data_IF_618318846270
#
_entry.id   IF_618318846270
#
_cell.length_a   1.000
_cell.length_b   1.000
_cell.length_c   1.000
_cell.angle_alpha   90.00
_cell.angle_beta   90.00
_cell.angle_gamma   90.00
#
_symmetry.space_group_name_H-M   'P 1'
#
loop_
_entity.id
_entity.type
_entity.pdbx_description
1 polymer ?
#
# COMPACT_ATOMS: atom_id res chain seq x y z
N UNK A 1 16.73 -6.66 -7.23
CA UNK A 1 16.79 -5.99 -5.98
C UNK A 1 15.98 -4.80 -6.22
N UNK A 2 15.41 -4.59 -4.83
CA UNK A 2 14.96 -3.09 -4.43
C UNK A 2 13.36 -3.21 -4.54
N UNK A 3 12.33 -3.60 -3.59
CA UNK A 3 10.67 -3.13 -3.74
C UNK A 3 10.69 -1.47 -3.62
N UNK A 4 9.90 -0.91 -4.99
CA UNK A 4 9.74 0.84 -4.75
C UNK A 4 10.61 1.59 -3.54
N UNK A 5 12.19 1.86 -3.99
CA UNK A 5 12.84 2.04 -3.01
C UNK A 5 12.53 1.04 -1.73
N UNK A 6 12.57 -0.13 -1.81
CA UNK A 6 12.51 -1.05 -0.51
C UNK A 6 11.42 -0.56 0.42
N UNK A 7 9.88 0.06 -0.43
CA UNK A 7 9.09 0.18 0.25
C UNK A 7 8.01 -0.73 -0.21
N UNK A 8 7.47 -0.34 -0.78
CA UNK A 8 5.72 -0.28 -1.26
C UNK A 8 5.75 -0.73 -3.21
N UNK A 9 5.04 -1.93 -3.32
CA UNK A 9 4.84 -1.94 -4.52
C UNK A 9 3.56 -3.15 -4.54
N UNK A 10 2.83 -3.60 -5.47
CA UNK A 10 1.86 -4.21 -5.70
C UNK A 10 1.94 -5.16 -7.08
N UNK A 11 2.32 -6.76 -6.90
CA UNK A 11 2.33 -7.46 -7.76
C UNK A 11 1.43 -8.61 -7.87
N UNK A 12 0.87 -8.88 -9.16
CA UNK A 12 -0.25 -10.19 -9.00
C UNK A 12 0.65 -11.45 -9.68
N UNK A 13 0.31 -12.22 -8.99
CA UNK A 13 1.26 -13.42 -9.51
C UNK A 13 2.81 -14.11 -10.05
N UNK A 14 2.77 -14.69 -9.21
CA UNK A 14 3.90 -15.92 -9.32
C UNK A 14 4.96 -15.59 -9.91
N UNK A 15 5.48 -14.18 -10.44
CA UNK A 15 6.92 -14.10 -11.17
C UNK A 15 7.66 -13.18 -10.19
N UNK A 16 8.48 -13.88 -9.20
CA UNK A 16 9.37 -13.19 -8.20
C UNK A 16 10.48 -13.28 -9.33
N UNK A 17 10.97 -13.57 -10.45
CA UNK A 17 12.22 -13.07 -10.85
C UNK A 17 12.15 -12.37 -12.30
N UNK A 18 11.46 -11.69 -12.61
CA UNK A 18 11.84 -10.76 -13.88
C UNK A 18 11.77 -9.79 -13.55
N UNK A 19 12.30 -8.99 -14.22
CA UNK A 19 12.76 -7.49 -14.20
C UNK A 19 11.75 -6.73 -14.74
N UNK A 20 11.20 -7.01 -15.60
CA UNK A 20 9.81 -6.49 -16.79
C UNK A 20 8.30 -6.45 -16.01
N UNK A 21 8.05 -6.35 -14.77
CA UNK A 21 6.74 -5.77 -13.98
C UNK A 21 6.51 -4.25 -14.37
N UNK A 22 5.31 -3.74 -14.71
CA UNK A 22 4.74 -2.77 -14.91
C UNK A 22 4.48 -2.37 -13.48
N UNK A 23 4.87 -1.73 -12.98
CA UNK A 23 4.81 -1.06 -11.14
C UNK A 23 4.03 0.37 -11.74
N UNK A 24 2.77 0.13 -11.12
CA UNK A 24 2.00 1.14 -11.29
C UNK A 24 1.99 1.79 -9.92
N UNK A 25 2.26 3.22 -9.85
CA UNK A 25 2.45 4.50 -8.62
C UNK A 25 0.82 3.66 -7.21
N UNK A 26 1.21 3.42 -6.03
CA UNK A 26 0.40 2.97 -5.20
C UNK A 26 -0.15 4.72 -4.41
N UNK A 27 -1.68 5.03 -4.54
CA UNK A 27 -1.82 6.11 -3.79
C UNK A 27 -2.18 6.60 -2.70
N UNK A 28 -1.65 7.04 -1.98
CA UNK A 28 -1.27 7.37 -0.51
C UNK A 28 -3.07 7.64 -0.52
N UNK A 29 -3.50 7.37 1.09
CA UNK A 29 -4.93 7.82 1.37
C UNK A 29 -4.13 9.17 2.27
N UNK A 30 -5.31 10.39 1.87
CA UNK A 30 -4.97 11.44 2.99
C UNK A 30 -5.10 10.81 4.51
N UNK A 31 -4.05 10.99 5.20
CA UNK A 31 -4.09 10.60 6.59
C UNK A 31 -5.14 11.12 7.18
N UNK A 32 -5.85 12.46 6.87
CA UNK A 32 -7.18 12.90 7.65
C UNK A 32 -8.54 11.75 7.00
N UNK A 33 -8.66 11.37 6.15
CA UNK A 33 -9.34 10.37 5.90
C UNK A 33 -8.87 8.89 6.37
N UNK A 34 -8.52 8.61 7.21
CA UNK A 34 -7.99 7.74 7.61
C UNK A 34 -8.83 7.08 9.06
N UNK A 35 -9.52 5.92 8.76
CA UNK A 35 -10.57 5.47 10.19
C UNK A 35 -10.12 4.87 10.47
N UNK A 36 -10.97 3.65 11.93
CA UNK A 36 -10.52 2.85 12.24
C UNK A 36 -9.25 2.70 12.48
N UNK A 37 -8.53 1.05 12.29
CA UNK A 37 -7.21 0.34 12.79
C UNK A 37 -6.26 1.40 11.95
N UNK A 38 -6.50 2.28 10.57
CA UNK A 38 -5.63 2.46 10.14
C UNK A 38 -5.16 4.57 11.04
N UNK A 39 -6.37 4.73 10.95
CA UNK A 39 -5.75 6.13 11.69
C UNK A 39 -5.04 5.72 13.36
N UNK A 40 -5.84 4.34 13.96
CA UNK A 40 -5.25 4.26 15.29
C UNK A 40 -3.77 4.19 15.09
N UNK A 41 -2.88 3.40 14.15
CA UNK A 41 -1.73 2.87 13.71
C UNK A 41 -1.08 4.50 13.29
N UNK A 42 -1.63 4.93 12.46
CA UNK A 42 -0.76 6.38 12.07
C UNK A 42 -0.58 7.31 12.68
N UNK A 43 -1.50 7.50 14.31
CA UNK A 43 -1.27 8.15 15.07
C UNK A 43 -0.29 7.44 16.20
N UNK A 44 -0.44 6.35 16.41
CA UNK A 44 0.72 5.81 17.20
C UNK A 44 2.39 5.88 16.84
N UNK A 45 2.01 5.56 15.20
CA UNK A 45 3.55 5.79 14.82
C UNK A 45 3.79 6.89 15.03
N UNK A 46 3.18 7.96 14.82
CA UNK A 46 3.63 9.31 15.01
C UNK A 46 3.98 9.61 15.81
N UNK A 47 3.13 9.72 17.13
CA UNK A 47 3.34 9.73 18.67
C UNK A 47 4.65 8.93 19.04
N UNK A 48 5.15 8.00 18.69
CA UNK A 48 6.24 7.45 18.88
C UNK A 48 7.42 7.78 17.87
N UNK A 49 7.54 9.04 16.97
CA UNK A 49 8.28 9.43 16.10
C UNK A 49 8.66 8.36 15.31
N UNK A 50 8.15 7.24 14.81
CA UNK A 50 8.42 6.85 13.40
C UNK A 50 7.35 7.61 12.13
N UNK A 51 7.84 8.65 11.77
CA UNK A 51 7.45 9.27 10.58
C UNK A 51 7.05 8.20 9.38
N UNK A 52 8.35 7.66 8.67
CA UNK A 52 8.66 7.12 8.15
C UNK A 52 7.13 5.86 7.83
N UNK A 53 6.92 5.34 8.96
CA UNK A 53 5.98 4.39 9.05
C UNK A 53 4.72 5.13 9.30
N UNK A 54 4.26 6.18 9.66
CA UNK A 54 3.04 6.55 9.53
C UNK A 54 2.98 7.30 7.82
N UNK A 55 4.04 7.49 7.16
CA UNK A 55 3.66 7.79 5.68
C UNK A 55 3.45 6.38 5.09
N UNK A 56 4.06 5.21 5.49
CA UNK A 56 3.94 3.96 4.49
C UNK A 56 2.34 3.08 4.79
N UNK A 57 1.85 3.71 6.20
CA UNK A 57 0.86 3.73 6.41
C UNK A 57 -0.67 3.73 5.93
N UNK A 58 -0.02 5.22 5.41
CA UNK A 58 -0.92 5.98 4.04
C UNK A 58 -0.68 5.32 2.72
N UNK A 59 -0.10 4.79 2.20
CA UNK A 59 -0.26 3.90 1.43
C UNK A 59 -0.68 2.98 1.59
N UNK A 60 -0.88 1.59 2.42
CA UNK A 60 -1.06 0.67 2.58
C UNK A 60 -3.17 0.59 2.96
N UNK A 61 -2.74 1.88 3.44
CA UNK A 61 -4.54 2.39 3.54
C UNK A 61 -5.24 2.87 2.06
N UNK A 62 -3.94 3.21 1.22
CA UNK A 62 -4.50 3.98 0.10
C UNK A 62 -5.18 3.35 -0.62
N UNK A 63 -4.71 3.40 -2.50
CA UNK A 63 -5.35 2.47 -3.16
C UNK A 63 -4.14 2.05 -4.35
N UNK A 64 -4.30 0.91 -4.89
CA UNK A 64 -3.43 1.00 -6.08
C UNK A 64 -4.58 0.83 -7.41
N UNK A 65 -3.51 1.04 -8.61
CA UNK A 65 -4.63 1.12 -10.32
C UNK A 65 -3.62 -0.24 -10.77
N UNK A 66 -4.77 -1.04 -10.90
CA UNK A 66 -4.79 -2.47 -11.92
C UNK A 66 -4.23 -1.82 -13.46
N UNK A 67 -2.92 -2.60 -13.62
CA UNK A 67 -2.69 -2.50 -15.09
C UNK A 67 -3.26 -2.99 -15.96
N UNK A 68 -3.98 -3.94 -15.87
CA UNK A 68 -4.73 -4.59 -17.09
C UNK A 68 -6.19 -3.29 -17.28
N UNK A 69 -7.45 -3.14 -15.80
CA UNK A 69 -8.61 -2.60 -16.47
C UNK A 69 -8.02 -1.10 -16.10
N UNK A 70 -7.09 -0.84 -15.66
CA UNK A 70 -7.18 0.56 -15.04
C UNK A 70 -7.71 1.45 -13.89
N UNK A 71 -8.71 0.57 -13.49
CA UNK A 71 -9.14 0.80 -11.84
C UNK A 71 -8.46 0.58 -10.87
N UNK A 72 -9.00 1.69 -9.96
CA UNK A 72 -8.44 1.93 -8.64
C UNK A 72 -9.16 0.98 -8.07
N UNK A 73 -8.47 0.28 -7.03
CA UNK A 73 -8.88 -0.51 -5.79
C UNK A 73 -8.24 -0.10 -4.64
N UNK A 74 -8.86 -0.87 -3.53
CA UNK A 74 -8.22 -0.68 -1.59
C UNK A 74 -7.45 -1.66 -1.88
N UNK A 75 -5.89 -1.12 -1.47
CA UNK A 75 -5.04 -2.13 -1.29
C UNK A 75 -5.64 -3.42 0.16
N UNK A 76 -6.08 -2.28 1.24
CA UNK A 76 -7.09 -3.43 2.25
C UNK A 76 -7.72 -4.11 2.01
N UNK A 77 -8.50 -3.90 0.85
CA UNK A 77 -9.45 -4.35 0.52
C UNK A 77 -9.24 -5.58 -0.02
N UNK A 78 -8.31 -5.95 -0.97
CA UNK A 78 -7.71 -6.87 -1.49
C UNK A 78 -7.19 -7.59 -0.49
N UNK A 79 -6.44 -7.62 0.58
CA UNK A 79 -5.61 -8.47 1.80
C UNK A 79 -6.64 -9.17 2.04
N UNK A 80 -7.85 -8.52 2.54
CA UNK A 80 -8.99 -9.07 3.44
C UNK A 80 -9.71 -10.40 2.64
N UNK A 81 -9.87 -10.02 1.27
CA UNK A 81 -10.49 -10.85 0.52
C UNK A 81 -9.70 -12.53 -0.15
N UNK A 82 -8.16 -12.00 -0.17
CA UNK A 82 -7.49 -13.19 -0.36
C UNK A 82 -7.11 -14.11 0.88
N UNK A 83 -7.33 -13.60 1.85
CA UNK A 83 -7.03 -14.28 3.26
C UNK A 83 -8.72 -15.68 3.54
N UNK A 84 -9.31 -15.51 2.81
CA UNK A 84 -10.54 -16.24 2.56
C UNK A 84 -10.38 -17.63 2.35
#
# INVERSE_FOLDING_TARGET
>A
MIFGERGFFSTAEDHALSDDVETLPLHPADPRALEGLGRRLYDLALADGHEEVARALTYAFGEATCPECRQRFSVIGQVVTASS
#
